data_IF_605676494913
#
_entry.id   IF_605676494913
#
_cell.length_a   1.000
_cell.length_b   1.000
_cell.length_c   1.000
_cell.angle_alpha   90.00
_cell.angle_beta   90.00
_cell.angle_gamma   90.00
#
_symmetry.space_group_name_H-M   'P 1'
#
loop_
_entity.id
_entity.type
_entity.pdbx_description
1 polymer ?
#
# COMPACT_ATOMS: atom_id res chain seq x y z
N UNK A 1 -18.64 -7.73 15.16
CA UNK A 1 -17.67 -6.21 14.79
C UNK A 1 -16.76 -5.65 15.72
N UNK A 2 -15.60 -5.30 15.03
CA UNK A 2 -14.08 -4.84 15.80
C UNK A 2 -14.58 -3.31 15.78
N UNK A 3 -14.46 -3.15 17.18
CA UNK A 3 -14.93 -1.17 17.26
C UNK A 3 -13.64 -0.64 17.19
N UNK A 4 -12.20 -1.12 16.88
CA UNK A 4 -11.55 -0.12 16.54
C UNK A 4 -10.45 -0.63 15.55
N UNK A 5 -10.30 0.40 15.03
CA UNK A 5 -8.89 0.08 13.20
C UNK A 5 -8.26 -1.11 13.85
N UNK A 6 -7.75 -2.17 12.67
CA UNK A 6 -7.28 -3.08 12.87
C UNK A 6 -5.93 -3.09 11.88
N UNK A 7 -4.89 -2.67 12.56
CA UNK A 7 -3.28 -2.23 12.02
C UNK A 7 -2.43 -2.83 11.53
N UNK A 8 -1.72 -2.79 10.54
CA UNK A 8 -0.54 -3.79 10.05
C UNK A 8 0.70 -2.84 9.57
N UNK A 9 1.94 -3.12 9.60
CA UNK A 9 2.95 -2.53 9.27
C UNK A 9 3.83 -3.57 8.28
N UNK A 10 4.57 -3.44 7.21
CA UNK A 10 5.20 -4.49 6.39
C UNK A 10 6.41 -2.96 5.86
N UNK A 11 7.35 -3.92 5.08
CA UNK A 11 8.49 -3.40 4.70
C UNK A 11 8.78 -3.87 3.34
N UNK A 12 8.75 -3.13 1.88
CA UNK A 12 9.19 -3.88 0.56
C UNK A 12 10.42 -3.55 0.66
N UNK A 13 11.18 -4.33 0.25
CA UNK A 13 13.14 -4.19 0.43
C UNK A 13 13.20 -4.69 -1.13
N UNK A 14 14.10 -3.75 -1.54
CA UNK A 14 14.95 -3.31 -3.15
C UNK A 14 16.23 -3.14 -3.09
N UNK A 15 16.59 -3.72 -4.34
CA UNK A 15 18.05 -3.37 -4.77
C UNK A 15 18.19 -2.45 -6.00
N UNK A 16 19.05 -1.82 -6.12
CA UNK A 16 19.37 -1.33 -7.51
C UNK A 16 21.00 -1.55 -7.52
N UNK A 17 21.14 -2.28 -8.42
CA UNK A 17 22.57 -3.26 -8.74
C UNK A 17 23.03 -2.20 -9.36
N UNK A 18 22.30 -1.53 -10.28
CA UNK A 18 22.74 -0.66 -11.73
C UNK A 18 24.09 0.70 -11.49
N UNK A 19 24.81 1.48 -12.41
CA UNK A 19 25.38 1.99 -12.07
C UNK A 19 24.36 3.54 -11.83
N UNK A 20 23.31 3.41 -11.75
CA UNK A 20 22.48 4.57 -11.52
C UNK A 20 22.05 4.91 -9.77
N UNK A 21 22.91 3.52 -9.39
CA UNK A 21 22.18 3.52 -7.81
C UNK A 21 23.79 4.56 -7.20
N UNK A 22 24.50 4.52 -7.96
CA UNK A 22 25.97 5.13 -7.87
C UNK A 22 25.35 6.73 -7.83
N UNK A 23 24.70 6.91 -8.97
CA UNK A 23 24.49 8.24 -9.21
C UNK A 23 22.87 9.43 -8.24
N UNK A 24 22.93 8.46 -7.65
CA UNK A 24 21.64 9.06 -6.30
C UNK A 24 20.53 9.66 -7.11
N UNK A 25 19.89 8.95 -8.05
CA UNK A 25 18.34 9.01 -8.65
C UNK A 25 17.40 8.51 -7.44
N UNK A 26 16.26 8.94 -7.06
CA UNK A 26 15.18 8.65 -6.91
C UNK A 26 13.90 7.67 -7.92
N UNK A 27 13.54 6.12 -6.84
CA UNK A 27 12.19 5.80 -7.63
C UNK A 27 11.39 6.47 -6.90
N UNK A 28 10.37 6.71 -8.29
CA UNK A 28 8.57 6.97 -7.94
C UNK A 28 8.38 5.52 -7.70
N UNK A 29 7.40 4.93 -6.24
CA UNK A 29 7.07 3.91 -6.23
C UNK A 29 5.18 3.71 -6.49
N UNK A 30 4.39 3.71 -6.86
CA UNK A 30 3.06 3.34 -7.35
C UNK A 30 2.22 2.18 -6.37
N UNK A 31 0.90 2.30 -6.20
CA UNK A 31 0.40 1.03 -5.70
C UNK A 31 -1.06 1.09 -6.40
N UNK A 32 -1.36 -0.18 -7.50
CA UNK A 32 -2.40 0.07 -8.02
C UNK A 32 -3.56 -0.26 -7.03
N UNK A 33 -4.95 0.28 -7.29
CA UNK A 33 -6.48 0.06 -6.85
C UNK A 33 -6.55 -1.11 -5.95
N UNK A 34 -5.74 -2.40 -6.85
CA UNK A 34 -6.20 -3.55 -6.38
C UNK A 34 -7.67 -3.81 -6.89
N UNK A 35 -8.57 -4.78 -6.21
CA UNK A 35 -9.70 -5.17 -7.19
C UNK A 35 -10.64 -4.20 -6.89
N UNK A 36 -10.87 -3.47 -6.19
CA UNK A 36 -11.93 -2.27 -5.72
C UNK A 36 -12.01 -1.41 -6.88
N UNK A 37 -10.80 -1.02 -7.78
CA UNK A 37 -10.73 -0.04 -8.60
C UNK A 37 -10.90 1.35 -8.01
N UNK A 38 -11.04 1.75 -6.85
CA UNK A 38 -10.46 3.16 -6.31
C UNK A 38 -9.59 2.69 -5.18
N UNK A 39 -8.75 4.15 -5.17
CA UNK A 39 -7.98 4.44 -4.07
C UNK A 39 -8.59 5.16 -2.60
N UNK A 40 -9.84 5.28 -2.41
CA UNK A 40 -10.41 5.54 -1.49
C UNK A 40 -10.82 5.02 -0.25
N UNK A 41 -11.09 3.75 -0.77
CA UNK A 41 -11.33 2.60 -0.22
C UNK A 41 -11.00 1.12 -0.99
N UNK A 42 -9.68 0.65 -0.54
CA UNK A 42 -9.53 -0.91 -1.67
C UNK A 42 -10.48 -1.75 -0.81
N UNK A 43 -10.29 -3.02 -1.07
CA UNK A 43 -11.29 -3.76 -0.59
C UNK A 43 -10.94 -5.35 -1.15
N UNK A 44 -10.70 -6.22 0.43
CA UNK A 44 -10.55 -7.42 0.35
C UNK A 44 -11.62 -8.30 0.27
N UNK A 45 -11.80 -9.61 -0.81
CA UNK A 45 -12.85 -10.22 -0.98
C UNK A 45 -12.67 -12.03 0.12
N UNK A 46 -13.68 -12.20 0.22
CA UNK A 46 -14.21 -13.52 0.55
C UNK A 46 -15.00 -14.54 0.44
N UNK A 47 -15.27 -14.86 -0.95
CA UNK A 47 -17.00 -15.65 -1.84
C UNK A 47 -17.32 -14.22 -1.89
N UNK A 48 -18.81 -14.00 -1.69
CA UNK A 48 -19.52 -12.78 -1.78
C UNK A 48 -19.25 -11.88 -0.78
N UNK A 49 -18.27 -11.48 0.39
CA UNK A 49 -18.16 -11.35 1.43
C UNK A 49 -17.23 -10.09 0.94
N UNK A 50 -17.21 -8.93 1.39
CA UNK A 50 -16.26 -7.40 1.12
C UNK A 50 -15.65 -7.06 1.86
N UNK A 51 -14.33 -6.81 2.22
CA UNK A 51 -14.12 -6.46 3.72
C UNK A 51 -13.12 -5.10 3.10
N UNK A 52 -13.22 -4.06 3.86
CA UNK A 52 -12.51 -2.41 3.53
C UNK A 52 -11.14 -2.46 4.27
N UNK A 53 -10.34 -2.09 3.10
CA UNK A 53 -9.28 -1.02 4.21
C UNK A 53 -8.11 -0.20 2.97
N UNK A 54 -7.07 0.40 3.39
CA UNK A 54 -6.51 1.18 2.70
C UNK A 54 -4.82 0.93 3.03
N UNK A 55 -4.06 1.28 2.10
CA UNK A 55 -2.45 1.52 2.39
C UNK A 55 -2.31 2.74 2.16
N UNK A 56 -1.20 2.91 3.29
CA UNK A 56 -0.51 4.33 3.40
C UNK A 56 1.11 4.54 3.13
N UNK A 57 1.45 5.46 2.79
CA UNK A 57 3.12 5.81 2.55
C UNK A 57 3.55 6.07 4.07
N UNK A 58 2.57 7.02 5.26
CA UNK A 58 2.91 7.56 6.45
C UNK A 58 2.28 6.52 7.87
N UNK A 59 3.33 6.40 8.28
CA UNK A 59 2.99 5.89 10.41
C UNK A 59 1.50 6.21 10.54
N UNK A 60 1.16 7.54 10.72
CA UNK A 60 0.07 7.99 10.68
C UNK A 60 -1.15 7.84 9.86
N UNK A 61 -1.10 7.41 8.91
CA UNK A 61 -2.08 6.64 7.92
C UNK A 61 -3.41 7.84 7.10
N UNK A 62 -1.84 9.05 7.46
CA UNK A 62 -3.07 10.06 6.65
C UNK A 62 -2.43 10.51 4.91
N UNK A 63 -1.80 9.68 4.40
CA UNK A 63 -1.25 9.76 3.06
C UNK A 63 -1.69 8.11 2.16
N UNK A 64 -2.55 8.22 2.00
CA UNK A 64 -3.09 6.73 0.71
C UNK A 64 -2.27 6.77 0.19
N UNK A 65 -1.26 6.02 -0.42
CA UNK A 65 -0.80 5.29 -1.19
C UNK A 65 -1.28 4.73 -2.48
N UNK A 66 -1.09 5.25 -3.38
CA UNK A 66 -1.42 5.51 -5.21
C UNK A 66 -0.38 6.05 -5.83
N UNK A 67 -1.06 6.38 -7.15
CA UNK A 67 -0.45 7.11 -8.02
C UNK A 67 -0.59 8.29 -8.37
N UNK A 68 -0.49 9.03 -7.34
CA UNK A 68 -0.93 10.57 -7.30
C UNK A 68 -2.12 11.26 -7.91
N UNK A 69 -3.02 10.45 -8.16
CA UNK A 69 -4.37 10.80 -8.51
C UNK A 69 -5.04 10.73 -7.53
N UNK A 70 -6.35 10.98 -7.79
CA UNK A 70 -7.56 10.72 -6.39
C UNK A 70 -6.95 11.59 -5.38
N UNK A 71 -5.58 12.28 -5.30
CA UNK A 71 -5.38 12.87 -3.88
C UNK A 71 -4.32 11.91 -3.37
N UNK A 72 -4.07 11.03 -3.57
CA UNK A 72 -2.82 9.72 -3.42
C UNK A 72 -1.58 10.51 -3.03
N UNK A 73 -0.65 9.89 -2.57
CA UNK A 73 0.58 9.70 -2.02
C UNK A 73 1.17 8.90 -3.20
N UNK A 74 2.93 8.61 -3.39
CA UNK A 74 3.65 7.70 -3.91
C UNK A 74 4.43 7.38 -2.80
N UNK A 75 4.95 6.23 -3.08
CA UNK A 75 6.29 6.03 -1.99
C UNK A 75 7.61 6.37 -2.74
N UNK A 76 8.43 7.04 -2.23
CA UNK A 76 9.54 7.54 -2.66
C UNK A 76 10.93 6.57 -1.75
N UNK A 77 11.44 6.10 -3.03
CA UNK A 77 12.59 5.09 -2.70
C UNK A 77 13.56 5.71 -3.42
N UNK A 78 14.57 5.97 -2.51
CA UNK A 78 16.13 6.66 -2.74
C UNK A 78 16.96 5.64 -3.88
N UNK A 79 17.96 5.60 -4.84
CA UNK A 79 18.62 4.60 -5.21
C UNK A 79 19.86 4.25 -4.74
N UNK A 80 20.17 3.21 -4.15
CA UNK A 80 21.27 3.01 -3.55
C UNK A 80 21.16 1.50 -3.39
N UNK A 81 21.99 0.84 -2.15
CA UNK A 81 22.38 -0.36 -1.69
C UNK A 81 21.35 -1.10 -0.75
N UNK A 82 20.39 -1.78 -0.98
CA UNK A 82 19.22 -1.92 0.43
C UNK A 82 18.54 -0.43 0.30
N UNK A 83 16.87 -0.69 -0.16
CA UNK A 83 16.07 -0.25 0.30
C UNK A 83 15.37 -0.19 0.78
N UNK A 84 14.55 0.29 1.85
CA UNK A 84 13.36 -0.14 2.84
C UNK A 84 12.26 1.28 2.27
N UNK A 85 11.24 0.89 1.84
CA UNK A 85 10.05 1.50 1.70
C UNK A 85 8.85 0.80 2.57
N UNK A 86 8.69 1.70 3.63
CA UNK A 86 7.46 1.04 4.79
C UNK A 86 5.98 1.07 4.51
N UNK A 87 5.20 0.39 4.92
CA UNK A 87 4.12 0.32 4.04
C UNK A 87 2.68 0.14 5.16
N UNK A 88 2.10 0.43 5.70
CA UNK A 88 0.94 1.03 6.61
C UNK A 88 -0.32 0.35 6.07
N UNK A 89 -0.59 -0.63 6.63
CA UNK A 89 -2.34 -0.72 6.55
C UNK A 89 -3.04 -0.77 7.50
N UNK A 90 -4.02 -0.45 6.87
CA UNK A 90 -5.30 -0.47 8.10
C UNK A 90 -6.71 -1.03 7.68
N UNK A 91 -7.36 -1.64 8.74
CA UNK A 91 -8.76 -2.11 8.06
C UNK A 91 -9.45 -0.91 9.00
N UNK A 92 -10.31 -0.16 8.90
CA UNK A 92 -11.37 0.68 9.72
C UNK A 92 -12.30 -0.32 10.34
N UNK A 93 -12.74 0.43 11.36
CA UNK A 93 -13.50 -0.77 12.57
C UNK A 93 -14.79 -0.35 11.77
N UNK A 94 -15.90 -1.43 12.43
CA UNK A 94 -17.51 -1.14 12.45
C UNK A 94 -17.90 -1.97 11.37
N UNK A 95 -16.65 -2.63 10.77
CA UNK A 95 -17.35 -3.76 9.37
C UNK A 95 -17.86 -4.81 10.17
N UNK A 96 -19.30 -4.87 9.06
CA UNK A 96 -19.85 -6.16 9.90
C UNK A 96 -19.95 -7.22 8.83
N UNK A 97 -18.54 -8.38 8.58
CA UNK A 97 -18.86 -9.48 7.56
C UNK A 97 -18.36 -10.43 8.69
N UNK A 98 -18.48 -11.62 7.34
CA UNK A 98 -18.59 -12.96 8.51
C UNK A 98 -16.69 -13.53 8.41
N UNK A 99 -16.75 -13.58 9.71
CA UNK A 99 -15.21 -14.35 9.81
C UNK A 99 -14.65 -15.27 8.71
N UNK A 100 -13.40 -15.02 8.41
CA UNK A 100 -13.04 -15.78 7.12
C UNK A 100 -11.66 -15.07 6.75
N UNK A 101 -10.87 -15.61 6.04
CA UNK A 101 -9.88 -15.10 4.88
C UNK A 101 -10.41 -14.22 3.78
N UNK A 102 -10.14 -12.90 3.76
CA UNK A 102 -9.96 -12.23 2.96
C UNK A 102 -8.97 -11.38 2.30
N UNK A 103 -8.98 -11.66 0.99
CA UNK A 103 -7.69 -11.31 0.27
C UNK A 103 -7.66 -9.96 -0.88
N UNK A 104 -6.66 -9.50 -1.17
CA UNK A 104 -7.00 -8.51 -2.50
C UNK A 104 -5.25 -8.96 -3.19
N UNK A 105 -5.11 -8.51 -4.29
CA UNK A 105 -4.05 -8.35 -5.09
C UNK A 105 -3.48 -6.86 -4.96
N UNK A 106 -2.62 -6.56 -4.80
CA UNK A 106 -2.36 -4.89 -4.96
C UNK A 106 -0.69 -5.22 -6.12
N UNK A 107 -0.87 -4.38 -7.02
CA UNK A 107 0.09 -4.12 -8.19
C UNK A 107 1.48 -2.84 -7.33
N UNK A 108 2.40 -3.48 -7.50
CA UNK A 108 3.66 -2.25 -7.29
C UNK A 108 4.77 -2.24 -8.62
N UNK A 109 4.53 -0.95 -8.58
CA UNK A 109 5.11 -0.18 -10.18
C UNK A 109 5.88 0.53 -9.27
N UNK A 110 7.47 0.12 -9.96
CA UNK A 110 8.39 1.07 -9.78
C UNK A 110 8.77 1.99 -11.34
N UNK A 111 9.02 3.52 -10.87
CA UNK A 111 9.31 4.69 -12.19
C UNK A 111 11.19 4.72 -12.13
N UNK A 112 11.26 4.68 -12.66
CA UNK A 112 13.46 5.25 -12.33
C UNK A 112 13.67 5.99 -13.18
#
# INVERSE_FOLDING_TARGET
MNPNPTDSAGTITYTCAGPGGLLGGSAVVTLSQGSSGTYAQRTMVSGANVLGYNVFTDAARTQVWGDFTAGTSVGFAPVGKNLSLPVYGRMPPGQNVAAGSYSDTLTVTFFF
#
